data_IF_103820029664
#
_entry.id   IF_103820029664
#
_cell.length_a   1.000
_cell.length_b   1.000
_cell.length_c   1.000
_cell.angle_alpha   90.00
_cell.angle_beta   90.00
_cell.angle_gamma   90.00
#
_symmetry.space_group_name_H-M   'P 1'
#
loop_
_entity.id
_entity.type
_entity.pdbx_description
1 polymer ?
#
# COMPACT_ATOMS: atom_id res chain seq x y z
N UNK A 1 -7.33 -6.10 -14.65
CA UNK A 1 -7.62 -4.90 -13.12
C UNK A 1 -9.52 -5.38 -13.60
N UNK A 2 -9.88 -4.59 -12.55
CA UNK A 2 -11.41 -4.79 -12.48
C UNK A 2 -11.53 -2.94 -12.76
N UNK A 3 -12.41 -2.72 -13.42
CA UNK A 3 -13.01 -1.48 -13.33
C UNK A 3 -12.61 -0.81 -11.82
N UNK A 4 -12.62 0.66 -12.49
CA UNK A 4 -12.11 1.28 -10.82
C UNK A 4 -11.02 0.65 -9.96
N UNK A 5 -10.48 0.18 -10.30
CA UNK A 5 -9.37 -0.78 -9.39
C UNK A 5 -8.49 0.39 -8.54
N UNK A 6 -7.63 0.98 -9.35
CA UNK A 6 -7.22 2.27 -8.72
C UNK A 6 -7.89 2.80 -8.05
N UNK A 7 -8.97 3.62 -8.02
CA UNK A 7 -10.17 4.02 -7.45
C UNK A 7 -10.39 3.95 -5.97
N UNK A 8 -10.53 2.64 -6.16
CA UNK A 8 -10.87 1.43 -5.03
C UNK A 8 -10.00 1.55 -3.98
N UNK A 9 -8.82 0.93 -4.41
CA UNK A 9 -7.16 0.88 -4.14
C UNK A 9 -6.77 2.29 -3.19
N UNK A 10 -7.09 3.46 -3.96
CA UNK A 10 -6.85 4.30 -3.41
C UNK A 10 -7.88 5.12 -2.34
N UNK A 11 -9.01 4.67 -2.01
CA UNK A 11 -10.11 4.84 -1.19
C UNK A 11 -10.07 4.23 0.33
N UNK A 12 -9.34 2.91 0.01
CA UNK A 12 -8.91 1.89 0.62
C UNK A 12 -7.74 2.51 2.11
N UNK A 13 -6.96 2.77 1.01
CA UNK A 13 -5.72 2.85 1.84
C UNK A 13 -5.52 4.45 2.32
N UNK A 14 -6.53 5.21 1.62
CA UNK A 14 -7.47 6.90 2.39
C UNK A 14 -8.05 6.42 3.83
N UNK A 15 -8.86 5.62 3.66
CA UNK A 15 -9.50 5.10 5.12
C UNK A 15 -8.90 4.60 5.93
N UNK A 16 -7.78 3.43 5.68
CA UNK A 16 -6.73 3.17 6.75
C UNK A 16 -5.96 4.41 7.50
N UNK A 17 -5.69 5.31 6.58
CA UNK A 17 -5.27 6.53 7.21
C UNK A 17 -5.38 7.26 8.01
N UNK A 18 -6.76 7.18 7.58
CA UNK A 18 -7.62 8.12 8.39
C UNK A 18 -8.21 7.34 10.06
N UNK A 19 -8.11 6.22 10.29
CA UNK A 19 -7.85 5.53 11.69
C UNK A 19 -6.25 6.39 12.59
N UNK A 20 -7.44 6.55 13.74
CA UNK A 20 -6.06 6.87 14.77
C UNK A 20 -5.08 6.06 15.21
N UNK A 21 -4.10 6.85 15.57
CA UNK A 21 -2.75 5.75 16.33
C UNK A 21 -1.64 5.45 15.13
N UNK A 22 -0.76 5.28 15.89
CA UNK A 22 0.47 5.06 14.98
C UNK A 22 0.06 3.81 14.39
N UNK A 23 -0.40 2.35 14.76
CA UNK A 23 -0.30 1.31 14.27
C UNK A 23 -1.87 1.10 13.26
N UNK A 24 -1.69 0.78 12.22
CA UNK A 24 -2.54 0.18 11.44
C UNK A 24 -3.20 -1.36 12.34
N UNK A 25 -4.66 -1.61 12.21
CA UNK A 25 -5.20 -2.97 12.60
C UNK A 25 -4.47 -3.80 11.78
N UNK A 26 -4.49 -5.19 11.90
CA UNK A 26 -4.14 -6.41 11.03
C UNK A 26 -5.18 -6.37 10.08
N UNK A 27 -6.81 -6.09 10.41
CA UNK A 27 -7.93 -6.57 9.50
C UNK A 27 -7.58 -5.60 8.39
N UNK A 28 -6.93 -4.35 8.58
CA UNK A 28 -7.16 -3.64 7.54
C UNK A 28 -6.38 -3.85 6.94
N UNK A 29 -4.80 -4.03 6.45
CA UNK A 29 -3.82 -5.06 6.24
C UNK A 29 -4.50 -6.37 5.27
N UNK A 30 -5.32 -6.93 5.92
CA UNK A 30 -5.34 -8.36 5.42
C UNK A 30 -6.79 -8.15 4.50
N UNK A 31 -6.76 -9.14 3.56
CA UNK A 31 -7.46 -8.97 2.51
C UNK A 31 -8.46 -9.41 2.79
N UNK A 32 -10.13 -8.88 1.77
CA UNK A 32 -9.49 -7.13 1.02
C UNK A 32 -8.92 -6.04 2.17
N UNK A 33 -7.76 -5.70 1.21
CA UNK A 33 -6.51 -4.62 2.35
C UNK A 33 -5.72 -4.06 1.82
N UNK A 34 -4.76 -3.62 2.36
CA UNK A 34 -3.94 -2.27 1.94
C UNK A 34 -3.11 -3.36 0.75
N UNK A 35 -3.07 -4.36 1.26
CA UNK A 35 -1.82 -5.73 0.03
C UNK A 35 -2.56 -5.61 -1.35
N UNK A 36 -3.56 -5.94 -1.13
CA UNK A 36 -4.81 -5.88 -2.10
C UNK A 36 -4.58 -4.62 -2.96
N UNK A 37 -4.56 -3.47 -2.50
CA UNK A 37 -4.97 -2.61 -2.91
C UNK A 37 -3.71 -1.43 -3.61
N UNK A 38 -2.26 -2.15 -2.85
CA UNK A 38 -1.14 -1.69 -3.17
C UNK A 38 -0.61 -2.35 -4.48
N UNK A 39 -1.29 -3.71 -4.71
CA UNK A 39 -0.92 -4.41 -5.77
C UNK A 39 -1.78 -4.33 -7.20
N UNK A 40 -3.08 -3.58 -6.80
CA UNK A 40 -3.54 -2.83 -8.07
C UNK A 40 -2.79 -1.50 -8.49
N UNK A 41 -2.27 -1.05 -7.47
CA UNK A 41 -2.03 0.50 -7.94
C UNK A 41 -0.41 0.00 -8.65
N UNK A 42 0.32 -0.92 -8.35
CA UNK A 42 1.01 -1.44 -8.89
C UNK A 42 1.02 -2.22 -10.35
N UNK A 43 0.01 -2.95 -10.64
CA UNK A 43 -0.46 -3.40 -11.65
C UNK A 43 -1.26 -2.14 -12.38
N UNK A 44 -1.51 -1.28 -12.23
CA UNK A 44 -2.11 0.24 -12.81
C UNK A 44 -0.62 0.57 -13.59
N UNK A 45 0.17 0.94 -12.91
CA UNK A 45 1.57 1.46 -13.36
C UNK A 45 2.06 1.34 -14.05
N UNK A 46 1.79 -0.68 -14.11
CA UNK A 46 2.65 -1.08 -15.35
C UNK A 46 1.91 -0.74 -16.85
N UNK A 47 0.47 -0.51 -16.93
CA UNK A 47 -0.25 -0.27 -18.14
C UNK A 47 0.08 1.35 -18.69
N UNK A 48 0.42 2.62 -17.49
CA UNK A 48 -0.59 3.97 -17.59
C UNK A 48 0.95 4.00 -18.61
N UNK A 49 1.10 5.68 -19.23
CA UNK A 49 1.21 6.69 -20.05
C UNK A 49 2.68 6.82 -18.98
N UNK A 50 3.85 7.33 -19.55
CA UNK A 50 4.89 8.00 -19.06
C UNK A 50 5.26 9.34 -18.07
N UNK A 51 4.03 10.29 -18.42
CA UNK A 51 3.39 11.06 -17.18
C UNK A 51 2.42 10.30 -16.55
N UNK A 52 1.57 10.05 -16.47
CA UNK A 52 0.47 9.12 -15.27
C UNK A 52 1.74 8.26 -14.51
N UNK A 53 2.87 7.33 -15.13
CA UNK A 53 3.62 6.92 -14.50
C UNK A 53 4.11 7.48 -13.58
N UNK A 54 4.96 8.75 -13.87
CA UNK A 54 5.56 9.05 -12.92
C UNK A 54 4.70 9.80 -11.75
N UNK A 55 3.45 10.78 -12.07
CA UNK A 55 2.71 10.74 -10.67
C UNK A 55 2.00 9.65 -10.05
N UNK A 56 1.78 8.45 -10.89
CA UNK A 56 0.94 7.44 -9.98
C UNK A 56 2.29 7.15 -8.89
N UNK A 57 3.65 6.56 -9.12
CA UNK A 57 4.77 6.44 -8.64
C UNK A 57 5.52 7.76 -7.20
N UNK A 58 4.79 9.04 -7.66
CA UNK A 58 5.05 9.85 -6.49
C UNK A 58 4.10 9.50 -5.60
N UNK A 59 2.89 9.22 -5.70
CA UNK A 59 1.75 8.87 -4.67
C UNK A 59 2.11 7.51 -3.98
N UNK A 60 2.79 6.37 -4.82
CA UNK A 60 3.11 5.07 -3.94
C UNK A 60 4.09 5.25 -3.69
N UNK A 61 5.22 6.16 -3.80
CA UNK A 61 6.03 6.19 -2.99
C UNK A 61 5.75 7.43 -1.43
N UNK A 62 4.79 8.23 -1.56
CA UNK A 62 4.24 8.40 -0.18
C UNK A 62 3.59 7.72 0.76
N UNK A 63 2.87 6.61 0.10
CA UNK A 63 2.05 5.74 0.48
C UNK A 63 2.90 4.82 1.02
N UNK A 64 4.01 4.10 0.31
CA UNK A 64 4.74 3.56 0.90
C UNK A 64 5.65 4.36 2.25
N UNK A 65 6.28 5.41 2.06
CA UNK A 65 6.50 6.14 3.65
C UNK A 65 5.76 6.31 4.59
N UNK A 66 4.37 6.03 4.54
CA UNK A 66 3.49 6.44 5.80
C UNK A 66 2.85 4.81 6.22
N UNK A 67 2.91 3.68 5.37
CA UNK A 67 3.17 2.34 5.78
C UNK A 67 4.27 2.54 6.23
N UNK A 68 5.28 2.13 6.14
CA UNK A 68 6.61 2.41 6.97
C UNK A 68 6.15 3.06 8.46
N UNK A 69 6.06 4.55 8.58
CA UNK A 69 5.80 4.77 9.57
C UNK A 69 4.98 4.44 10.53
N UNK A 70 3.69 4.01 9.88
CA UNK A 70 2.87 3.51 10.71
C UNK A 70 2.75 1.74 10.98
N UNK A 71 3.22 1.16 10.08
CA UNK A 71 3.76 -0.49 9.90
C UNK A 71 5.19 -0.42 10.28
N UNK A 72 5.99 0.41 11.03
CA UNK A 72 7.17 0.06 11.54
C UNK A 72 6.83 -1.15 12.47
N UNK A 73 7.15 -2.53 12.68
CA UNK A 73 6.19 -3.05 13.39
C UNK A 73 6.29 -3.18 15.01
N UNK A 74 5.13 -3.18 15.62
CA UNK A 74 5.41 -3.85 16.87
C UNK A 74 6.00 -5.06 17.00
N UNK A 75 6.89 -5.62 17.64
CA UNK A 75 7.40 -6.72 17.44
C UNK A 75 6.85 -8.28 17.31
N UNK A 76 5.97 -8.02 17.93
CA UNK A 76 4.81 -9.32 17.60
C UNK A 76 4.44 -9.58 16.44
N UNK A 77 4.27 -8.63 15.65
CA UNK A 77 3.25 -8.55 14.28
C UNK A 77 4.40 -8.42 13.04
N UNK A 78 5.74 -8.96 13.03
CA UNK A 78 6.51 -8.22 11.81
C UNK A 78 6.39 -9.55 10.91
N UNK A 79 6.06 -10.46 11.33
CA UNK A 79 5.53 -11.37 10.15
C UNK A 79 4.44 -11.66 9.09
N UNK A 80 3.61 -10.40 9.44
CA UNK A 80 2.68 -10.54 8.61
C UNK A 80 2.67 -9.15 7.94
N UNK A 81 3.64 -7.83 8.28
CA UNK A 81 4.22 -7.15 7.17
C UNK A 81 5.14 -7.66 5.98
N UNK A 82 5.68 -8.84 6.68
CA UNK A 82 7.15 -9.45 5.37
C UNK A 82 6.65 -10.22 4.84
N UNK A 83 5.50 -10.71 4.79
CA UNK A 83 5.22 -11.46 3.47
C UNK A 83 4.45 -11.09 2.55
N UNK A 84 4.12 -9.40 2.39
CA UNK A 84 3.86 -9.02 1.76
C UNK A 84 5.21 -8.65 0.63
N UNK A 85 5.00 -9.17 -0.77
CA UNK A 85 6.02 -8.78 -1.73
C UNK A 85 6.36 -7.36 -2.10
N UNK A 86 5.83 -6.76 -1.93
CA UNK A 86 5.97 -5.16 -1.86
C UNK A 86 6.78 -4.34 -0.66
N UNK A 87 6.27 -5.05 0.83
CA UNK A 87 7.33 -5.16 1.78
C UNK A 87 8.62 -5.19 1.23
N UNK A 88 9.10 -6.28 1.21
CA UNK A 88 10.46 -6.80 0.54
C UNK A 88 10.87 -6.14 -0.40
N UNK A 89 10.62 -5.10 -1.33
CA UNK A 89 11.06 -4.28 -2.48
C UNK A 89 11.19 -3.26 -1.58
N UNK A 90 10.32 -2.51 -0.81
CA UNK A 90 10.71 -1.35 -0.15
C UNK A 90 12.31 -1.13 0.59
N UNK A 91 12.28 -2.67 1.20
CA UNK A 91 13.78 -2.97 1.76
C UNK A 91 14.87 -2.90 1.24
N UNK A 92 14.63 -3.12 -0.37
CA UNK A 92 15.89 -3.29 -1.30
C UNK A 92 16.05 -2.75 -1.77
N UNK A 93 15.58 -1.54 -1.79
CA UNK A 93 15.55 -0.11 -2.21
C UNK A 93 16.42 1.34 -1.44
#
# INVERSE_FOLDING_TARGET
MRPNAVCHALSRIESAFRQPGRYLDVSVFWSPGINDARDDLEWAMLHLPPGAKRDLGRLITRIDDELERRTLPEPNNIQLATFSWWWTRMRER
#
